data_IF_907096032243
#
_entry.id   IF_907096032243
#
_cell.length_a   1.000
_cell.length_b   1.000
_cell.length_c   1.000
_cell.angle_alpha   90.00
_cell.angle_beta   90.00
_cell.angle_gamma   90.00
#
_symmetry.space_group_name_H-M   'P 1'
#
loop_
_entity.id
_entity.type
_entity.pdbx_description
1 polymer ?
#
# COMPACT_ATOMS: atom_id res chain seq x y z
N UNK A 1 54.68 -4.34 14.22
CA UNK A 1 54.14 -4.12 13.14
C UNK A 1 53.36 -5.40 12.08
N UNK A 2 53.24 -6.49 12.90
CA UNK A 2 52.53 -7.35 11.87
C UNK A 2 50.97 -7.70 12.42
N UNK A 3 50.94 -7.25 13.32
CA UNK A 3 49.04 -7.01 14.23
C UNK A 3 48.46 -5.66 13.76
N UNK A 4 48.93 -4.92 13.35
CA UNK A 4 47.93 -3.78 12.48
C UNK A 4 47.57 -3.93 11.42
N UNK A 5 47.78 -5.06 10.84
CA UNK A 5 47.28 -5.37 9.04
C UNK A 5 46.49 -6.44 8.69
N UNK A 6 46.08 -6.90 10.29
CA UNK A 6 45.14 -8.18 10.55
C UNK A 6 43.58 -7.44 11.08
N UNK A 7 43.66 -6.37 11.07
CA UNK A 7 42.45 -5.46 11.65
C UNK A 7 41.71 -4.86 10.67
N UNK A 8 42.71 -4.05 9.89
CA UNK A 8 42.28 -3.61 8.50
C UNK A 8 41.64 -4.48 7.60
N UNK A 9 41.80 -5.49 7.57
CA UNK A 9 41.07 -6.62 6.64
C UNK A 9 39.47 -7.20 7.09
N UNK A 10 39.31 -7.17 8.65
CA UNK A 10 38.14 -7.06 8.84
C UNK A 10 37.04 -5.96 8.91
N UNK A 11 37.79 -4.79 8.51
CA UNK A 11 36.68 -3.44 9.05
C UNK A 11 36.36 -3.27 7.29
N UNK A 12 36.72 -4.13 6.03
CA UNK A 12 36.56 -4.49 4.59
C UNK A 12 35.80 -5.25 4.43
N UNK A 13 35.46 -6.04 5.05
CA UNK A 13 34.47 -7.24 4.43
C UNK A 13 32.76 -6.87 5.34
N UNK A 14 32.68 -5.41 6.75
CA UNK A 14 31.84 -5.46 7.62
C UNK A 14 30.78 -4.64 5.65
N UNK A 15 31.24 -3.63 5.46
CA UNK A 15 30.98 -2.11 4.75
C UNK A 15 30.14 -3.12 3.27
N UNK A 16 31.03 -4.50 3.02
CA UNK A 16 30.26 -4.72 1.54
C UNK A 16 29.05 -5.77 1.86
N UNK A 17 28.56 -5.81 3.02
CA UNK A 17 27.30 -7.03 3.99
C UNK A 17 25.99 -5.83 4.05
N UNK A 18 25.98 -4.83 3.73
CA UNK A 18 25.04 -3.77 4.28
C UNK A 18 23.99 -4.50 3.29
N UNK A 19 22.45 -5.07 4.51
CA UNK A 19 21.40 -5.10 3.83
C UNK A 19 20.67 -4.33 3.26
N UNK A 20 20.31 -4.27 1.77
CA UNK A 20 19.31 -3.16 1.34
C UNK A 20 18.16 -3.40 2.34
N UNK A 21 18.15 -1.97 3.16
CA UNK A 21 16.48 -2.05 4.03
C UNK A 21 15.89 -1.63 2.66
N UNK A 22 14.63 -2.33 2.22
CA UNK A 22 13.39 -1.74 1.56
C UNK A 22 12.36 -1.12 2.52
N UNK A 23 12.70 0.14 2.47
CA UNK A 23 11.26 0.72 3.62
C UNK A 23 9.94 0.85 2.50
N UNK A 24 9.22 0.18 3.17
CA UNK A 24 7.85 -0.54 2.78
C UNK A 24 7.27 1.09 2.50
N UNK A 25 6.40 1.67 1.33
CA UNK A 25 6.28 2.79 0.79
C UNK A 25 5.10 2.70 1.83
N UNK A 26 5.03 4.30 2.32
CA UNK A 26 3.87 4.91 3.05
C UNK A 26 2.23 4.33 2.81
N UNK A 27 1.21 3.49 3.10
CA UNK A 27 0.02 3.35 2.79
C UNK A 27 -0.87 3.76 4.10
N UNK A 28 -1.92 4.09 3.96
CA UNK A 28 -2.38 4.44 4.86
C UNK A 28 -4.29 4.74 4.45
N UNK A 29 -5.12 3.77 5.38
CA UNK A 29 -6.39 4.29 4.82
C UNK A 29 -6.98 5.56 5.99
N UNK A 30 -7.86 6.32 4.94
CA UNK A 30 -8.88 7.35 5.63
C UNK A 30 -9.14 6.86 6.95
N UNK A 31 -10.08 7.22 7.93
CA UNK A 31 -10.79 6.60 9.18
C UNK A 31 -12.21 6.74 8.49
N UNK A 32 -12.56 6.38 7.25
CA UNK A 32 -13.67 6.19 7.12
C UNK A 32 -14.50 5.21 7.74
N UNK A 33 -14.08 4.18 8.02
CA UNK A 33 -14.36 3.14 8.23
C UNK A 33 -13.87 2.70 9.27
N UNK A 34 -15.29 3.21 10.90
CA UNK A 34 -14.36 3.63 12.19
C UNK A 34 -15.75 2.02 12.90
N UNK A 35 -15.10 1.94 14.06
CA UNK A 35 -15.63 0.37 14.79
C UNK A 35 -17.26 0.31 15.06
N UNK A 36 -17.45 -0.25 15.02
CA UNK A 36 -19.04 -0.97 15.15
C UNK A 36 -19.71 0.10 13.72
N UNK A 37 -19.03 0.92 12.70
CA UNK A 37 -20.32 0.83 11.80
C UNK A 37 -20.61 -0.33 10.66
N UNK A 38 -21.74 -0.31 10.17
CA UNK A 38 -22.38 -1.04 9.34
C UNK A 38 -22.31 -0.64 8.33
N UNK A 39 -21.79 -1.05 7.21
CA UNK A 39 -21.71 -1.10 5.74
C UNK A 39 -22.83 -1.61 5.25
N UNK A 40 -23.50 -0.92 4.20
CA UNK A 40 -24.61 -1.53 3.55
C UNK A 40 -24.09 -2.11 2.21
N UNK A 41 -24.32 -3.46 2.02
CA UNK A 41 -23.73 -4.49 0.71
C UNK A 41 -24.68 -3.99 -0.50
N UNK A 42 -24.01 -4.25 -1.52
CA UNK A 42 -24.59 -3.98 -2.84
C UNK A 42 -24.92 -2.08 -3.06
N UNK A 43 -24.41 -0.99 -1.97
CA UNK A 43 -24.92 0.18 -2.23
C UNK A 43 -23.21 0.67 -2.24
N UNK A 44 -22.98 1.79 -3.71
CA UNK A 44 -21.62 2.92 -3.35
C UNK A 44 -21.60 3.19 -2.17
N UNK A 45 -19.84 2.55 -1.57
CA UNK A 45 -19.29 3.65 -0.43
C UNK A 45 -17.58 4.09 -1.03
N UNK A 46 -17.63 4.81 -0.50
CA UNK A 46 -16.36 5.24 -1.24
C UNK A 46 -15.14 4.96 0.26
N UNK A 47 -14.01 4.65 -0.26
CA UNK A 47 -12.80 4.43 0.35
C UNK A 47 -12.10 5.36 -0.07
N UNK A 48 -10.99 5.89 0.92
CA UNK A 48 -9.74 6.89 0.52
C UNK A 48 -9.05 6.16 1.29
N UNK A 49 -7.56 6.96 1.12
CA UNK A 49 -5.97 7.01 1.79
C UNK A 49 -5.22 7.60 1.06
N UNK A 50 -3.43 7.42 2.01
CA UNK A 50 -2.59 8.01 0.74
C UNK A 50 -1.40 6.71 0.51
N UNK A 51 -0.92 6.93 -0.21
CA UNK A 51 -0.50 5.98 -0.64
C UNK A 51 1.05 6.43 -1.74
N UNK A 52 2.01 5.99 -1.74
CA UNK A 52 3.03 6.73 -2.99
C UNK A 52 2.56 7.04 -4.44
N UNK A 53 2.79 8.00 -5.14
CA UNK A 53 3.08 8.20 -6.43
C UNK A 53 2.70 6.62 -6.94
N UNK A 54 1.82 6.27 -7.95
CA UNK A 54 1.80 5.12 -8.69
C UNK A 54 2.14 4.41 -8.28
N UNK A 55 1.68 4.05 -6.84
CA UNK A 55 0.71 2.67 -6.16
C UNK A 55 -0.39 2.58 -6.77
N UNK A 56 -0.22 1.11 -6.97
CA UNK A 56 -1.47 -0.11 -7.39
C UNK A 56 -2.41 0.17 -6.34
N UNK A 57 -3.57 0.25 -6.16
CA UNK A 57 -4.51 0.08 -4.48
C UNK A 57 -5.07 -0.88 -5.15
N UNK A 58 -5.79 -2.07 -4.54
CA UNK A 58 -6.66 -2.82 -4.46
C UNK A 58 -8.05 -2.68 -3.70
N UNK A 59 -8.54 -2.50 -3.81
CA UNK A 59 -9.92 -2.89 -2.56
C UNK A 59 -10.92 -4.46 -2.98
N UNK A 60 -11.02 -4.93 -2.06
CA UNK A 60 -11.79 -5.86 -2.21
C UNK A 60 -12.73 -6.21 -0.50
N UNK A 61 -13.59 -6.72 -0.79
CA UNK A 61 -15.09 -6.58 0.30
C UNK A 61 -15.25 -7.86 -0.27
N UNK A 62 -15.73 -8.64 1.24
CA UNK A 62 -15.91 -10.49 1.44
C UNK A 62 -17.40 -10.75 -0.11
N UNK A 63 -18.25 -9.62 -0.03
CA UNK A 63 -19.28 -9.26 -0.84
C UNK A 63 -19.34 -9.32 -2.16
N UNK A 64 -17.67 -9.18 -2.65
CA UNK A 64 -17.30 -8.73 -4.16
C UNK A 64 -16.53 -9.79 -4.85
N UNK A 65 -17.16 -9.68 -6.24
CA UNK A 65 -16.78 -10.75 -7.24
C UNK A 65 -15.62 -10.64 -7.59
N UNK A 66 -15.01 -9.33 -7.93
CA UNK A 66 -13.69 -8.42 -8.20
C UNK A 66 -13.56 -7.86 -7.64
N UNK A 67 -12.18 -7.43 -7.23
CA UNK A 67 -11.48 -6.14 -6.46
C UNK A 67 -11.42 -5.44 -7.50
N UNK A 68 -12.09 -3.60 -6.80
CA UNK A 68 -11.55 -2.82 -7.66
C UNK A 68 -10.16 -1.87 -7.47
N UNK A 69 -9.39 -1.52 -8.85
CA UNK A 69 -8.01 -1.19 -8.74
C UNK A 69 -8.36 0.16 -9.30
N UNK A 70 -7.49 0.59 -8.31
CA UNK A 70 -7.18 2.34 -8.67
C UNK A 70 -5.62 2.45 -8.32
N UNK A 71 -5.12 3.68 -9.10
CA UNK A 71 -3.77 4.05 -8.28
C UNK A 71 -3.82 5.06 -8.17
N UNK A 72 -2.37 5.53 -6.86
CA UNK A 72 -2.27 6.92 -6.52
C UNK A 72 -1.69 7.90 -7.15
N UNK A 73 -2.51 9.25 -6.94
CA UNK A 73 -1.97 10.13 -7.33
C UNK A 73 -1.77 11.68 -6.43
N UNK A 74 -0.65 12.36 -6.66
CA UNK A 74 -0.37 12.90 -5.43
C UNK A 74 -0.69 12.91 -4.05
N UNK A 75 0.21 11.29 -4.09
CA UNK A 75 0.24 11.25 -2.45
C UNK A 75 -1.12 10.66 -1.85
N UNK A 76 -2.11 10.57 -2.77
CA UNK A 76 -3.52 10.02 -2.49
C UNK A 76 -4.14 8.92 -3.47
N UNK A 77 -5.18 8.79 -2.84
CA UNK A 77 -6.36 7.33 -3.99
C UNK A 77 -7.83 7.58 -3.31
N UNK A 78 -8.24 7.39 -4.10
CA UNK A 78 -9.83 7.52 -3.85
C UNK A 78 -10.57 5.93 -5.08
N UNK A 79 -11.26 5.32 -4.04
CA UNK A 79 -12.33 4.04 -5.17
C UNK A 79 -13.58 4.18 -4.38
N UNK A 80 -14.98 3.41 -5.08
CA UNK A 80 -15.61 3.20 -5.05
C UNK A 80 -16.21 1.92 -4.96
N UNK A 81 -16.53 0.96 -3.82
CA UNK A 81 -16.59 -0.29 -3.71
C UNK A 81 -17.98 -1.06 -4.53
N UNK A 82 -19.20 -0.32 -5.11
CA UNK A 82 -20.36 0.14 -5.11
C UNK A 82 -20.72 -0.43 -6.89
N UNK A 83 -21.16 -1.14 -7.32
CA UNK A 83 -21.54 -0.96 -8.89
C UNK A 83 -21.94 0.25 -9.22
N UNK A 84 -21.65 1.29 -10.10
CA UNK A 84 -22.03 2.30 -10.87
C UNK A 84 -23.79 1.60 -11.21
N UNK A 85 -24.65 2.46 -10.74
CA UNK A 85 -26.33 2.09 -11.17
C UNK A 85 -26.76 2.50 -12.47
N UNK A 86 -25.81 2.70 -13.61
CA UNK A 86 -26.23 3.51 -14.58
C UNK A 86 -25.25 2.21 -15.87
N UNK A 87 -24.29 1.38 -15.70
CA UNK A 87 -23.61 0.54 -16.58
C UNK A 87 -24.57 -0.85 -16.77
N UNK A 88 -25.44 -0.95 -15.87
CA UNK A 88 -26.41 -2.53 -16.36
C UNK A 88 -27.49 -2.47 -17.23
N UNK A 89 -27.77 -1.07 -17.76
CA UNK A 89 -28.90 -0.13 -18.97
C UNK A 89 -28.64 -0.48 -20.15
N UNK A 90 -27.83 -1.37 -20.39
CA UNK A 90 -26.87 -1.22 -22.09
C UNK A 90 -26.84 -2.39 -22.77
#
# INVERSE_FOLDING_TARGET
MRALILLAAIQVWAVLYSPASFATPPFSLANTIQSNMVLQQAKPFKVWGTAANGTIIEVQADWMQQPVRTSAAQQEWLTESGMNGWERSM
#
